data_IF_794836009337
#
_entry.id   IF_794836009337
#
_cell.length_a   1.000
_cell.length_b   1.000
_cell.length_c   1.000
_cell.angle_alpha   90.00
_cell.angle_beta   90.00
_cell.angle_gamma   90.00
#
_symmetry.space_group_name_H-M   'P 1'
#
loop_
_entity.id
_entity.type
_entity.pdbx_description
1 polymer ?
#
# COMPACT_ATOMS: atom_id res chain seq x y z
N UNK A 1 -24.93 1.44 -16.83
CA UNK A 1 -24.77 1.98 -15.99
C UNK A 1 -24.11 1.42 -14.78
N UNK A 2 -23.55 1.11 -14.61
CA UNK A 2 -23.28 0.33 -12.92
C UNK A 2 -23.65 1.12 -11.68
N UNK A 3 -24.13 2.35 -11.86
CA UNK A 3 -24.68 3.13 -10.77
C UNK A 3 -26.11 2.59 -10.42
N UNK A 4 -26.90 2.09 -11.58
CA UNK A 4 -28.17 1.88 -11.39
C UNK A 4 -28.07 0.65 -10.80
N UNK A 5 -27.51 -0.37 -10.61
CA UNK A 5 -26.93 -1.81 -9.94
C UNK A 5 -26.28 -1.03 -8.37
N UNK A 6 -26.23 -0.21 -8.00
CA UNK A 6 -26.12 0.45 -6.74
C UNK A 6 -24.34 0.08 -6.55
N UNK A 7 -23.42 0.03 -7.54
CA UNK A 7 -22.52 -0.23 -7.92
C UNK A 7 -21.54 0.93 -7.79
N UNK A 8 -20.25 1.25 -6.66
CA UNK A 8 -19.54 2.60 -7.13
C UNK A 8 -18.51 2.22 -7.63
N UNK A 9 -16.81 2.46 -8.36
CA UNK A 9 -16.28 2.10 -8.31
C UNK A 9 -14.81 3.11 -8.53
N UNK A 10 -14.35 3.13 -7.43
CA UNK A 10 -12.83 3.47 -7.07
C UNK A 10 -11.84 3.06 -7.48
N UNK A 11 -11.29 3.30 -8.97
CA UNK A 11 -10.09 2.48 -9.31
C UNK A 11 -9.17 3.42 -9.94
N UNK A 12 -8.62 4.64 -9.25
CA UNK A 12 -7.70 5.26 -9.43
C UNK A 12 -7.16 6.13 -8.21
N UNK A 13 -6.02 6.62 -8.47
CA UNK A 13 -5.91 7.44 -7.57
C UNK A 13 -6.74 8.43 -6.91
N UNK A 14 -6.50 9.05 -5.71
CA UNK A 14 -7.96 9.26 -4.47
C UNK A 14 -7.15 11.01 -4.65
N UNK A 15 -7.84 11.58 -5.23
CA UNK A 15 -7.53 13.48 -5.15
C UNK A 15 -9.05 13.80 -5.62
N UNK A 16 -8.97 15.03 -5.88
CA UNK A 16 -10.51 15.91 -5.63
C UNK A 16 -11.86 15.36 -6.48
N UNK A 17 -10.89 15.27 -7.87
CA UNK A 17 -11.88 14.64 -9.09
C UNK A 17 -12.62 13.69 -8.62
N UNK A 18 -12.18 12.14 -8.36
CA UNK A 18 -11.88 10.90 -8.17
C UNK A 18 -13.11 11.26 -6.96
N UNK A 19 -12.40 11.59 -5.71
CA UNK A 19 -13.69 11.80 -4.70
C UNK A 19 -14.77 12.31 -4.97
N UNK A 20 -15.19 13.85 -5.39
CA UNK A 20 -16.43 13.98 -5.39
C UNK A 20 -17.10 13.31 -6.34
N UNK A 21 -16.57 12.53 -7.06
CA UNK A 21 -17.34 11.82 -8.30
C UNK A 21 -17.96 10.75 -6.80
N UNK A 22 -17.10 9.99 -6.00
CA UNK A 22 -17.53 8.65 -5.84
C UNK A 22 -18.35 9.23 -4.40
N UNK A 23 -18.23 10.77 -3.65
CA UNK A 23 -18.82 11.68 -2.48
C UNK A 23 -20.68 11.67 -3.09
N UNK A 24 -20.82 11.80 -4.27
CA UNK A 24 -22.05 12.11 -4.87
C UNK A 24 -22.67 10.95 -5.64
N UNK A 25 -22.08 10.32 -5.64
CA UNK A 25 -23.25 8.78 -5.84
C UNK A 25 -23.25 8.13 -4.71
N UNK A 26 -22.39 8.23 -3.68
CA UNK A 26 -22.99 7.68 -2.63
C UNK A 26 -23.89 8.23 -1.84
N UNK A 27 -23.85 9.58 -2.09
CA UNK A 27 -25.33 10.76 -1.34
C UNK A 27 -26.29 10.52 -2.26
N UNK A 28 -26.37 9.64 -3.73
CA UNK A 28 -27.47 9.73 -4.72
C UNK A 28 -28.35 8.70 -4.50
N UNK A 29 -27.33 7.24 -3.90
CA UNK A 29 -27.88 6.41 -4.20
C UNK A 29 -28.42 6.24 -2.45
N UNK A 30 -27.88 6.50 -1.63
CA UNK A 30 -28.45 6.75 -0.51
C UNK A 30 -29.98 7.56 -0.08
N UNK A 31 -29.89 8.79 -1.16
CA UNK A 31 -31.28 9.34 -1.22
C UNK A 31 -32.18 8.40 -1.57
N UNK A 32 -32.18 7.51 -3.48
CA UNK A 32 -32.94 7.22 -3.95
C UNK A 32 -33.49 5.89 -3.32
N UNK A 33 -32.72 5.21 -2.25
CA UNK A 33 -33.20 4.30 -1.12
C UNK A 33 -31.68 3.83 -1.02
N UNK A 34 -32.08 4.32 0.94
CA UNK A 34 -31.55 3.94 2.05
C UNK A 34 -31.43 2.66 3.00
N UNK A 35 -32.54 1.97 2.26
CA UNK A 35 -32.57 0.49 2.86
C UNK A 35 -31.97 -0.59 1.80
N UNK A 36 -31.17 -0.25 0.96
CA UNK A 36 -30.24 -1.27 0.07
C UNK A 36 -29.06 -0.33 0.34
N UNK A 37 -28.28 -1.65 0.37
CA UNK A 37 -26.63 -1.77 0.53
C UNK A 37 -26.27 -0.53 -0.99
N UNK A 38 -25.34 -0.39 -0.58
CA UNK A 38 -24.39 0.20 -1.87
C UNK A 38 -23.02 -0.55 -1.78
N UNK A 39 -22.28 -0.95 -3.11
CA UNK A 39 -21.77 -1.60 -3.00
C UNK A 39 -20.06 -0.64 -3.58
N UNK A 40 -19.11 -0.68 -3.00
CA UNK A 40 -18.09 0.16 -3.70
C UNK A 40 -16.56 -0.71 -3.24
N UNK A 41 -16.83 -0.47 -4.99
CA UNK A 41 -15.28 -1.29 -5.00
C UNK A 41 -13.98 -0.41 -5.12
N UNK A 42 -12.80 -1.07 -4.91
CA UNK A 42 -11.61 -0.10 -4.59
C UNK A 42 -10.75 -0.57 -5.40
N UNK A 43 -10.14 -0.14 -6.19
CA UNK A 43 -8.61 -0.43 -6.66
C UNK A 43 -8.23 0.23 -7.04
N UNK A 44 -7.02 1.17 -5.68
CA UNK A 44 -6.64 2.30 -5.17
C UNK A 44 -5.02 2.41 -4.82
N UNK A 45 -4.26 3.07 -5.57
CA UNK A 45 -3.10 3.02 -4.62
C UNK A 45 -2.77 4.04 -3.06
N UNK A 46 -3.99 4.34 -3.31
CA UNK A 46 -4.24 5.26 -1.74
C UNK A 46 -4.61 7.36 -3.04
N UNK A 47 -4.08 8.22 -1.92
CA UNK A 47 -3.93 9.60 -2.45
C UNK A 47 -3.86 10.83 -1.38
N UNK A 48 -4.79 11.85 -1.67
CA UNK A 48 -5.12 13.02 -0.38
C UNK A 48 -5.60 12.27 0.71
N UNK A 49 -5.41 12.99 1.67
CA UNK A 49 -5.78 11.83 3.18
C UNK A 49 -6.84 12.92 3.29
N UNK A 50 -6.90 14.35 3.09
CA UNK A 50 -7.98 14.95 3.34
C UNK A 50 -9.38 14.54 2.66
N UNK A 51 -8.93 14.70 0.98
CA UNK A 51 -10.25 13.75 0.03
C UNK A 51 -10.38 12.85 0.65
N UNK A 52 -9.48 11.54 0.85
CA UNK A 52 -10.08 10.39 1.60
C UNK A 52 -11.04 10.40 2.60
N UNK A 53 -10.59 10.91 3.21
CA UNK A 53 -11.24 11.57 4.48
C UNK A 53 -12.85 11.72 4.07
N UNK A 54 -13.50 12.84 3.11
CA UNK A 54 -14.18 13.21 2.90
C UNK A 54 -15.01 12.06 1.86
N UNK A 55 -14.59 11.03 1.42
CA UNK A 55 -15.38 9.90 1.49
C UNK A 55 -15.75 9.07 2.20
N UNK A 56 -14.73 8.66 3.38
CA UNK A 56 -14.71 8.30 4.62
C UNK A 56 -16.54 9.00 5.24
N UNK A 57 -16.40 10.25 5.83
CA UNK A 57 -17.58 10.88 6.07
C UNK A 57 -18.87 10.80 5.30
N UNK A 58 -18.56 11.04 3.69
CA UNK A 58 -20.01 10.58 3.11
C UNK A 58 -20.14 9.19 3.54
N UNK A 59 -19.83 8.37 3.33
CA UNK A 59 -19.77 6.71 3.55
C UNK A 59 -20.42 6.58 4.68
N UNK A 60 -19.98 7.31 6.44
CA UNK A 60 -20.34 7.46 7.13
C UNK A 60 -21.98 8.38 7.50
N UNK A 61 -22.33 9.28 6.61
CA UNK A 61 -22.95 10.06 6.93
C UNK A 61 -24.26 8.99 5.70
N UNK A 62 -23.89 8.10 5.41
CA UNK A 62 -24.83 7.59 4.63
C UNK A 62 -26.11 6.75 5.53
N UNK A 63 -27.57 6.59 5.17
CA UNK A 63 -28.23 5.69 6.43
C UNK A 63 -27.75 4.34 5.62
N UNK A 64 -27.73 3.97 4.12
CA UNK A 64 -28.00 2.41 3.34
C UNK A 64 -26.33 2.24 3.97
N UNK A 65 -26.09 0.62 4.15
CA UNK A 65 -25.15 0.52 4.15
C UNK A 65 -23.81 0.67 3.49
N UNK A 66 -22.38 0.59 3.68
CA UNK A 66 -21.80 0.59 2.24
C UNK A 66 -20.79 -0.51 2.35
N UNK A 67 -21.21 -1.35 1.45
CA UNK A 67 -20.21 -2.66 1.70
C UNK A 67 -18.75 -1.96 0.43
N UNK A 68 -17.77 -2.54 1.21
CA UNK A 68 -16.43 -2.51 0.74
C UNK A 68 -15.91 -3.29 -0.11
N UNK A 69 -15.35 -3.75 -1.22
CA UNK A 69 -14.37 -4.65 -1.85
C UNK A 69 -13.34 -4.14 -2.16
N UNK A 70 -12.10 -5.10 -2.39
CA UNK A 70 -10.90 -4.73 -2.49
C UNK A 70 -11.10 -5.65 -3.68
N UNK A 71 -10.42 -5.32 -5.15
CA UNK A 71 -10.40 -5.44 -6.41
C UNK A 71 -9.39 -5.01 -6.96
N UNK A 72 -7.82 -5.95 -6.73
CA UNK A 72 -6.78 -5.60 -7.24
C UNK A 72 -5.84 -5.09 -5.81
N UNK A 73 -5.84 -3.80 -5.79
CA UNK A 73 -5.20 -3.02 -4.67
C UNK A 73 -5.91 -1.93 -3.95
N UNK A 74 -5.50 -2.37 -2.72
CA UNK A 74 -5.97 -1.47 -1.57
C UNK A 74 -4.84 -0.56 -0.72
N UNK A 75 -4.21 0.36 -1.41
CA UNK A 75 -3.23 1.05 -0.51
C UNK A 75 -3.47 1.94 0.12
N UNK A 76 -3.04 2.57 1.51
CA UNK A 76 -3.21 3.97 2.36
C UNK A 76 -4.17 4.47 2.03
N UNK A 77 -5.17 5.53 1.28
CA UNK A 77 -6.03 5.92 2.29
C UNK A 77 -6.81 4.83 1.01
N UNK A 78 -6.60 4.09 -0.03
CA UNK A 78 -7.73 2.47 -0.10
C UNK A 78 -7.72 1.76 0.87
N UNK A 79 -6.82 1.37 1.39
CA UNK A 79 -6.56 0.29 2.75
C UNK A 79 -8.11 0.49 3.54
N UNK A 80 -7.56 2.10 4.09
CA UNK A 80 -8.37 2.97 4.83
C UNK A 80 -9.84 3.16 4.76
N UNK A 81 -10.15 3.24 3.68
CA UNK A 81 -12.01 3.25 2.84
C UNK A 81 -12.13 1.85 3.01
N UNK A 82 -11.73 0.82 2.38
CA UNK A 82 -11.79 -0.73 2.46
C UNK A 82 -12.22 -0.85 4.14
N UNK A 83 -11.19 -0.51 4.61
CA UNK A 83 -11.35 -1.04 6.40
C UNK A 83 -12.76 -0.31 7.09
N UNK A 84 -13.00 0.82 6.18
CA UNK A 84 -14.37 1.64 6.58
C UNK A 84 -15.38 1.49 6.05
N UNK A 85 -15.53 0.72 5.60
CA UNK A 85 -17.18 -0.14 5.10
C UNK A 85 -18.14 -0.35 6.18
N UNK A 86 -18.97 -0.48 5.91
CA UNK A 86 -20.08 -1.36 6.90
C UNK A 86 -19.58 -2.80 7.74
N UNK A 87 -19.62 -2.78 9.10
CA UNK A 87 -19.17 -3.87 9.70
C UNK A 87 -20.00 -5.23 9.43
N UNK A 88 -18.74 -6.39 8.71
CA UNK A 88 -19.41 -7.67 8.37
C UNK A 88 -19.38 -7.31 6.99
N UNK A 89 -19.78 -6.87 6.24
CA UNK A 89 -19.81 -5.84 4.41
C UNK A 89 -18.59 -5.44 3.51
N UNK A 90 -17.01 -5.74 4.49
CA UNK A 90 -15.89 -5.56 4.02
C UNK A 90 -14.75 -6.68 3.42
N UNK A 91 -14.99 -6.48 2.34
CA UNK A 91 -14.08 -7.95 1.35
C UNK A 91 -13.29 -7.75 0.19
N UNK A 92 -12.58 -8.95 0.26
CA UNK A 92 -11.27 -8.62 -0.65
C UNK A 92 -11.72 -9.87 -1.85
N UNK A 93 -10.96 -9.80 -3.13
CA UNK A 93 -11.11 -10.56 -3.95
C UNK A 93 -9.42 -11.55 -3.43
N UNK A 94 -9.47 -12.70 -3.42
CA UNK A 94 -8.42 -13.56 -3.44
C UNK A 94 -7.12 -12.81 -3.74
N UNK A 95 -6.68 -12.59 -4.60
CA UNK A 95 -5.65 -12.05 -5.24
C UNK A 95 -5.28 -10.53 -4.68
N UNK A 96 -5.79 -9.83 -4.35
CA UNK A 96 -6.62 -8.46 -3.70
C UNK A 96 -4.73 -8.02 -2.77
N UNK A 97 -4.20 -7.39 -3.00
CA UNK A 97 -3.39 -7.04 -1.66
C UNK A 97 -3.77 -5.33 -1.18
N UNK A 98 -3.58 -5.66 0.38
CA UNK A 98 -3.84 -4.38 1.35
C UNK A 98 -2.61 -3.60 1.66
N UNK A 99 -3.01 -2.62 1.50
CA UNK A 99 -1.38 -1.98 2.30
C UNK A 99 -1.52 -0.92 3.01
N UNK A 100 -1.00 -0.73 4.23
CA UNK A 100 -1.02 0.59 5.28
C UNK A 100 0.08 1.05 5.69
N UNK A 101 0.06 2.11 6.00
CA UNK A 101 1.41 3.22 5.97
C UNK A 101 0.80 4.21 6.69
N UNK A 102 2.03 5.39 7.14
CA UNK A 102 1.46 6.06 7.75
C UNK A 102 1.90 7.33 6.67
N UNK A 103 0.94 8.39 6.80
CA UNK A 103 0.59 9.68 5.94
C UNK A 103 1.77 10.23 5.90
N UNK A 104 2.31 9.99 4.16
CA UNK A 104 3.22 10.94 3.48
C UNK A 104 3.26 12.56 2.89
N UNK A 105 3.69 13.12 3.45
CA UNK A 105 3.98 14.36 2.75
C UNK A 105 5.53 15.30 2.71
N UNK A 106 5.88 15.96 1.14
CA UNK A 106 6.50 16.38 1.18
C UNK A 106 6.78 18.01 1.36
N UNK A 107 7.11 18.82 2.15
CA UNK A 107 7.17 20.04 2.10
C UNK A 107 8.26 21.15 2.40
N UNK A 108 8.61 22.21 2.08
CA UNK A 108 9.63 23.14 1.90
C UNK A 108 9.05 24.67 2.08
N UNK A 109 9.84 25.31 2.56
CA UNK A 109 9.30 26.86 3.03
C UNK A 109 10.28 27.13 4.12
N UNK A 110 9.15 28.18 4.64
CA UNK A 110 10.21 29.03 5.78
C UNK A 110 10.05 27.78 7.12
N UNK A 111 10.58 27.83 7.95
CA UNK A 111 10.45 27.37 9.19
C UNK A 111 9.24 27.47 9.96
N UNK A 112 8.40 28.32 9.60
CA UNK A 112 6.81 28.45 10.59
C UNK A 112 6.18 27.84 9.49
N UNK A 113 6.12 28.01 8.22
CA UNK A 113 5.34 26.89 7.32
C UNK A 113 5.60 25.79 7.26
N UNK A 114 6.67 25.47 7.69
CA UNK A 114 7.21 24.11 7.66
C UNK A 114 6.17 23.29 9.43
N UNK A 115 6.77 24.26 10.27
CA UNK A 115 5.80 23.92 11.61
C UNK A 115 4.38 23.50 11.18
N UNK A 116 3.46 24.12 10.71
CA UNK A 116 2.00 24.03 10.90
C UNK A 116 2.09 22.85 9.75
N UNK A 117 2.78 22.67 8.56
CA UNK A 117 2.41 21.69 8.09
C UNK A 117 3.14 20.23 8.92
N UNK A 118 4.09 20.05 9.52
CA UNK A 118 4.34 18.98 10.30
C UNK A 118 3.49 18.45 11.25
N UNK A 119 2.55 19.72 11.86
CA UNK A 119 1.57 19.68 13.25
C UNK A 119 0.16 18.89 11.74
N UNK A 120 -0.06 19.63 11.35
CA UNK A 120 -0.78 18.89 10.46
C UNK A 120 -1.29 17.42 9.95
N UNK A 121 0.31 17.02 10.06
CA UNK A 121 0.89 15.56 9.09
C UNK A 121 0.20 14.63 10.65
N UNK A 122 0.86 15.11 11.35
CA UNK A 122 1.15 14.62 13.09
C UNK A 122 -0.85 13.97 13.51
N UNK A 123 -1.36 15.41 13.06
CA UNK A 123 -2.88 15.13 13.47
C UNK A 123 -3.29 14.22 12.26
N UNK A 124 -3.33 13.91 11.38
CA UNK A 124 -3.75 12.89 10.39
C UNK A 124 -3.08 11.78 10.68
N UNK A 125 -1.64 11.45 10.75
CA UNK A 125 -1.63 10.17 11.58
C UNK A 125 -2.12 9.90 13.12
N UNK A 126 -2.14 10.70 13.79
CA UNK A 126 -3.56 10.07 15.07
C UNK A 126 -4.73 9.66 14.84
N UNK A 127 -5.35 10.31 14.30
CA UNK A 127 -6.78 10.51 13.62
C UNK A 127 -6.95 9.40 12.83
N UNK A 128 -6.25 9.12 11.76
CA UNK A 128 -6.25 7.69 10.84
C UNK A 128 -6.16 6.50 11.67
N UNK A 129 -5.02 6.56 12.72
CA UNK A 129 -4.55 5.52 13.54
C UNK A 129 -5.55 4.71 14.32
N UNK A 130 -5.81 6.33 15.52
CA UNK A 130 -7.49 5.59 15.79
C UNK A 130 -8.53 5.25 15.26
N UNK A 131 -8.74 5.83 14.28
CA UNK A 131 -10.05 4.77 13.50
C UNK A 131 -9.90 4.08 13.19
N UNK A 132 -8.83 3.31 12.42
CA UNK A 132 -7.96 2.14 12.14
C UNK A 132 -8.17 1.36 13.49
N UNK A 133 -7.44 1.75 14.35
CA UNK A 133 -7.73 0.64 15.39
C UNK A 133 -9.28 0.26 15.65
N UNK A 134 -10.18 1.85 16.03
CA UNK A 134 -11.80 1.02 16.33
C UNK A 134 -12.37 0.42 15.21
N UNK A 135 -11.89 0.28 13.85
CA UNK A 135 -12.67 -0.59 13.02
C UNK A 135 -12.02 -2.02 12.81
N UNK A 136 -10.76 -2.06 13.07
CA UNK A 136 -9.79 -3.14 12.81
C UNK A 136 -9.98 -3.77 14.71
N UNK A 137 -10.32 -3.45 15.45
CA UNK A 137 -10.56 -3.88 16.92
C UNK A 137 -8.80 -4.21 17.57
N UNK A 138 -7.45 -3.56 16.94
CA UNK A 138 -6.36 -4.07 17.23
C UNK A 138 -6.06 -2.50 18.07
N UNK A 139 -5.61 -2.48 19.10
CA UNK A 139 -4.91 -1.41 19.84
C UNK A 139 -4.15 -0.52 19.20
N UNK A 140 -4.24 0.88 19.36
CA UNK A 140 -3.78 1.77 18.54
C UNK A 140 -2.49 1.93 18.48
N UNK A 141 -1.54 1.38 19.92
CA UNK A 141 0.34 1.08 19.74
C UNK A 141 0.23 0.09 18.93
N UNK A 142 -0.39 -0.70 18.57
CA UNK A 142 -0.21 -1.62 17.52
C UNK A 142 -0.23 -1.30 15.58
N UNK A 143 -1.53 -0.81 15.94
CA UNK A 143 -1.73 0.27 14.75
C UNK A 143 -0.56 1.09 14.32
N UNK A 144 0.03 1.97 15.44
CA UNK A 144 1.13 2.88 15.08
C UNK A 144 1.99 1.84 14.65
N UNK A 145 2.91 1.05 15.12
CA UNK A 145 4.09 -0.01 14.80
C UNK A 145 3.35 -0.46 13.18
N UNK A 146 2.85 -0.94 13.13
CA UNK A 146 1.85 -2.00 11.62
C UNK A 146 2.19 -0.69 10.74
N UNK A 147 1.85 0.36 10.60
CA UNK A 147 1.63 2.04 9.89
C UNK A 147 3.00 2.62 9.87
N UNK A 148 4.43 2.09 10.69
CA UNK A 148 5.22 2.77 10.93
C UNK A 148 6.07 2.49 8.87
N UNK A 149 6.23 1.70 8.64
CA UNK A 149 6.23 1.51 7.39
C UNK A 149 5.30 0.90 6.46
N UNK A 150 5.87 1.05 5.40
CA UNK A 150 4.70 -0.11 4.28
C UNK A 150 4.04 -1.26 4.21
N UNK A 151 3.48 -1.90 5.16
CA UNK A 151 2.77 -3.24 5.78
C UNK A 151 1.98 -3.34 4.76
N UNK A 152 2.58 -4.51 3.86
CA UNK A 152 1.99 -5.37 2.74
C UNK A 152 0.87 -6.36 3.56
N UNK A 153 -0.53 -7.04 3.00
CA UNK A 153 -0.76 -7.94 3.65
C UNK A 153 -1.75 -8.61 2.28
N UNK A 154 -1.70 -9.99 2.45
CA UNK A 154 -2.26 -10.72 1.15
C UNK A 154 -3.74 -10.54 1.53
N UNK A 155 -4.90 -11.10 0.95
CA UNK A 155 -6.31 -10.76 1.21
C UNK A 155 -7.10 -11.89 2.92
N UNK A 156 -6.20 -12.87 3.02
CA UNK A 156 -6.14 -13.35 4.07
C UNK A 156 -5.43 -12.95 5.24
N UNK A 157 -4.75 -12.18 4.97
CA UNK A 157 -3.91 -11.46 6.00
C UNK A 157 -4.62 -10.32 6.38
N UNK A 158 -5.26 -9.64 5.40
CA UNK A 158 -5.70 -8.43 5.53
C UNK A 158 -7.43 -8.57 6.64
N UNK A 159 -7.73 -9.46 6.48
CA UNK A 159 -8.81 -10.39 6.55
C UNK A 159 -8.56 -10.89 8.74
N UNK A 160 -7.45 -11.44 8.97
CA UNK A 160 -6.80 -11.74 10.52
C UNK A 160 -6.70 -10.51 10.76
N UNK A 161 -6.07 -9.64 10.37
CA UNK A 161 -6.03 -8.13 10.90
C UNK A 161 -6.99 -7.34 11.23
N UNK A 162 -8.19 -7.98 10.48
CA UNK A 162 -9.63 -7.05 11.18
C UNK A 162 -9.56 -5.60 9.73
N UNK A 163 -8.59 -5.55 8.72
CA UNK A 163 -8.97 -4.83 7.46
C UNK A 163 -10.61 -4.91 6.72
N UNK A 164 -10.36 -6.36 6.55
CA UNK A 164 -12.01 -6.72 5.81
C UNK A 164 -12.62 -7.81 6.62
N UNK A 165 -13.59 -8.03 6.70
CA UNK A 165 -14.59 -9.30 7.31
C UNK A 165 -14.10 -10.46 6.81
N UNK A 166 -13.93 -10.71 5.17
CA UNK A 166 -14.59 -11.72 4.35
C UNK A 166 -13.37 -11.93 2.68
N UNK A 167 -13.18 -12.88 2.53
CA UNK A 167 -12.16 -13.01 1.30
C UNK A 167 -13.48 -13.71 0.71
N UNK A 168 -13.66 -13.09 -0.61
CA UNK A 168 -15.07 -13.63 -2.05
C UNK A 168 -14.04 -14.20 -2.31
N UNK A 169 -13.76 -15.96 -1.41
CA UNK A 169 -13.55 -17.38 -2.68
C UNK A 169 -14.82 -18.02 -2.98
N UNK A 170 -15.29 -18.40 -4.18
CA UNK A 170 -16.27 -19.49 -4.45
C UNK A 170 -15.88 -20.74 -4.83
N UNK A 171 -14.43 -20.57 -4.36
CA UNK A 171 -13.92 -22.06 -4.84
C UNK A 171 -13.90 -22.58 -6.34
N UNK A 172 -13.79 -21.64 -7.17
CA UNK A 172 -14.10 -21.48 -8.55
C UNK A 172 -12.26 -21.98 -9.11
N UNK A 173 -12.03 -22.92 -9.90
CA UNK A 173 -10.70 -23.49 -10.11
C UNK A 173 -9.92 -21.99 -10.69
N UNK A 174 -8.98 -21.73 -10.55
CA UNK A 174 -8.51 -21.06 -11.24
C UNK A 174 -8.26 -19.72 -11.24
N UNK A 175 -8.92 -19.23 -9.65
CA UNK A 175 -8.84 -17.44 -9.30
C UNK A 175 -7.82 -17.23 -8.02
N UNK A 176 -7.23 -18.34 -7.64
CA UNK A 176 -6.18 -18.50 -6.99
C UNK A 176 -4.94 -19.14 -7.75
N UNK A 177 -3.31 -18.91 -7.85
CA UNK A 177 -2.46 -19.78 -8.36
C UNK A 177 -2.58 -20.55 -7.23
N UNK A 178 -2.47 -22.23 -7.11
CA UNK A 178 -2.37 -23.16 -6.76
C UNK A 178 -0.60 -23.12 -5.85
N UNK A 179 -0.24 -22.49 -4.99
CA UNK A 179 0.78 -22.29 -3.94
C UNK A 179 0.20 -23.31 -2.75
N UNK A 180 0.27 -24.80 -3.51
CA UNK A 180 0.03 -25.72 -2.86
C UNK A 180 -1.34 -25.90 -1.93
N UNK A 181 -2.39 -26.64 -2.23
CA UNK A 181 -3.67 -26.74 -1.04
C UNK A 181 -4.29 -25.41 -1.43
N UNK A 182 -5.70 -25.24 -0.67
CA UNK A 182 -6.45 -24.46 -0.41
C UNK A 182 -6.14 -23.34 0.83
N UNK A 183 -5.07 -23.33 0.94
CA UNK A 183 -4.33 -22.96 1.88
C UNK A 183 -3.95 -21.25 1.70
N UNK A 184 -4.36 -20.57 2.97
CA UNK A 184 -4.21 -19.35 2.38
C UNK A 184 -2.37 -19.04 1.79
N UNK A 185 -2.60 -18.07 1.06
CA UNK A 185 -1.02 -17.54 0.10
C UNK A 185 0.54 -17.32 1.60
N UNK A 186 1.53 -18.02 1.49
CA UNK A 186 2.54 -17.70 2.70
C UNK A 186 2.01 -16.02 3.15
N UNK A 187 2.62 -16.04 4.46
CA UNK A 187 2.69 -14.65 5.27
C UNK A 187 3.51 -13.52 4.32
N UNK A 188 2.97 -12.69 4.06
CA UNK A 188 3.66 -11.51 2.95
C UNK A 188 4.90 -10.53 4.05
N UNK A 189 4.89 -10.48 5.42
CA UNK A 189 5.67 -10.61 6.34
C UNK A 189 7.08 -10.37 6.42
N UNK A 190 7.84 -10.13 5.26
CA UNK A 190 9.20 -10.43 4.97
C UNK A 190 10.01 -9.99 6.28
N UNK A 191 9.52 -9.83 7.73
CA UNK A 191 10.38 -9.56 8.84
C UNK A 191 11.03 -10.73 9.03
N UNK A 192 10.46 -11.75 9.14
CA UNK A 192 10.59 -13.21 9.41
C UNK A 192 11.69 -13.94 8.82
N UNK A 193 12.04 -13.68 7.40
CA UNK A 193 12.68 -13.84 6.36
C UNK A 193 14.20 -13.13 6.31
N UNK A 194 13.84 -11.84 7.28
CA UNK A 194 15.05 -11.05 7.28
C UNK A 194 15.45 -11.48 9.11
N UNK A 195 15.21 -11.74 9.64
CA UNK A 195 15.71 -12.40 10.92
C UNK A 195 16.07 -13.90 10.67
N UNK A 196 17.39 -13.89 9.84
CA UNK A 196 18.31 -14.62 9.69
C UNK A 196 18.91 -14.66 10.73
N UNK A 197 18.43 -15.77 11.71
CA UNK A 197 19.06 -16.47 12.77
C UNK A 197 20.16 -17.04 12.32
N UNK A 198 21.38 -16.65 12.85
CA UNK A 198 22.86 -17.04 12.66
C UNK A 198 22.48 -18.76 12.26
N UNK A 199 22.27 -19.05 11.19
CA UNK A 199 23.04 -20.27 11.04
C UNK A 199 24.53 -20.39 10.32
N UNK A 200 25.49 -20.13 11.09
CA UNK A 200 26.75 -20.56 11.09
C UNK A 200 27.19 -20.97 9.26
N UNK A 201 26.14 -21.93 8.70
CA UNK A 201 26.45 -22.57 7.40
C UNK A 201 26.15 -21.66 6.40
N UNK A 202 25.15 -20.88 6.78
CA UNK A 202 24.68 -19.81 5.63
C UNK A 202 25.76 -18.52 5.30
N UNK A 203 26.87 -18.54 6.65
CA UNK A 203 27.79 -17.45 6.31
C UNK A 203 28.76 -18.21 5.49
N UNK A 204 29.17 -19.27 5.12
CA UNK A 204 29.91 -19.84 4.07
C UNK A 204 29.85 -20.02 2.88
N UNK A 205 28.63 -20.04 2.87
CA UNK A 205 28.28 -20.07 1.39
C UNK A 205 27.78 -18.74 0.32
N UNK A 206 28.43 -17.49 1.19
CA UNK A 206 27.99 -16.19 0.88
C UNK A 206 29.14 -15.96 -0.19
N UNK A 207 29.09 -15.47 -1.42
CA UNK A 207 30.35 -15.05 -2.50
C UNK A 207 30.62 -13.43 -1.42
N UNK A 208 31.87 -14.00 -1.03
CA UNK A 208 32.86 -12.82 -0.52
C UNK A 208 32.44 -11.42 -1.65
N UNK A 209 32.09 -9.93 -1.29
CA UNK A 209 31.91 -9.04 -1.75
C UNK A 209 33.48 -9.02 -2.77
N UNK A 210 34.38 -9.27 -1.95
CA UNK A 210 35.47 -9.32 -2.73
C UNK A 210 35.85 -9.87 -4.24
N UNK A 211 35.19 -11.18 -4.41
CA UNK A 211 35.16 -12.10 -5.17
C UNK A 211 34.54 -11.35 -6.67
N UNK A 212 33.51 -10.39 -6.39
CA UNK A 212 32.68 -9.46 -7.45
C UNK A 212 33.65 -8.70 -7.72
N UNK A 213 35.15 -7.59 -7.31
CA UNK A 213 35.72 -7.04 -7.54
C UNK A 213 36.90 -7.90 -8.56
N UNK A 214 36.77 -8.89 -8.27
CA UNK A 214 38.16 -9.86 -9.39
C UNK A 214 37.55 -9.99 -10.69
N UNK A 215 36.23 -9.43 -10.94
CA UNK A 215 36.38 -10.49 -12.49
C UNK A 215 35.85 -8.90 -13.40
N UNK A 216 36.29 -8.02 -12.73
CA UNK A 216 35.95 -6.85 -13.78
C UNK A 216 36.61 -5.91 -14.50
N UNK A 217 38.12 -7.14 -14.51
CA UNK A 217 38.92 -6.33 -15.91
C UNK A 217 39.94 -7.22 -16.02
N UNK A 218 39.59 -8.03 -17.10
CA UNK A 218 40.74 -8.72 -17.48
C UNK A 218 40.40 -8.42 -19.03
N UNK A 219 41.13 -7.90 -19.35
CA UNK A 219 41.55 -7.18 -20.87
C UNK A 219 42.84 -7.82 -21.09
N UNK A 220 43.07 -8.89 -22.06
CA UNK A 220 43.75 -9.45 -22.56
C UNK A 220 45.24 -9.00 -22.55
N UNK A 221 46.40 -9.73 -21.83
CA UNK A 221 47.56 -9.73 -22.22
C UNK A 221 48.13 -10.41 -23.17
N UNK A 222 49.04 -9.47 -24.39
CA UNK A 222 50.15 -10.61 -24.90
C UNK A 222 50.19 -9.48 -26.08
N UNK A 223 51.74 -8.58 -25.86
CA UNK A 223 52.25 -8.21 -27.11
C UNK A 223 53.09 -7.10 -26.69
N UNK A 224 54.59 -7.29 -26.72
CA UNK A 224 55.50 -6.61 -26.62
C UNK A 224 55.82 -5.59 -27.77
N UNK A 225 56.09 -4.30 -27.23
CA UNK A 225 57.20 -3.72 -28.02
C UNK A 225 57.38 -1.95 -27.17
N UNK A 226 58.77 -1.91 -27.49
CA UNK A 226 59.46 -0.70 -26.89
C UNK A 226 58.62 0.85 -27.35
N UNK A 227 58.52 1.80 -26.74
CA UNK A 227 58.41 2.53 -27.53
C UNK A 227 58.33 4.17 -26.35
N UNK A 228 59.43 4.66 -26.20
CA UNK A 228 59.97 5.86 -25.68
C UNK A 228 58.89 7.27 -25.00
N UNK A 229 58.99 7.41 -24.22
CA UNK A 229 58.29 8.40 -22.73
C UNK A 229 58.49 10.17 -24.25
N UNK A 230 57.81 10.85 -24.35
CA UNK A 230 58.15 12.39 -24.10
C UNK A 230 56.64 13.04 -23.95
N UNK A 231 56.51 13.78 -22.81
CA UNK A 231 56.37 15.10 -22.04
C UNK A 231 55.67 15.99 -22.91
N UNK A 232 53.99 16.07 -23.21
CA UNK A 232 53.84 17.38 -23.62
C UNK A 232 52.37 18.16 -22.24
N UNK A 233 52.71 18.99 -22.14
CA UNK A 233 51.81 19.66 -21.22
C UNK A 233 51.05 19.91 -21.36
N UNK A 234 49.53 19.99 -20.86
CA UNK A 234 48.13 20.77 -21.29
C UNK A 234 47.67 22.40 -21.81
N UNK A 235 47.23 22.84 -22.80
CA UNK A 235 46.96 24.17 -22.76
C UNK A 235 45.82 24.27 -21.94
N UNK A 236 46.00 25.40 -20.77
CA UNK A 236 44.87 26.57 -20.44
C UNK A 236 43.71 26.94 -20.75
N UNK A 237 42.72 27.07 -20.62
CA UNK A 237 41.35 27.35 -21.18
C UNK A 237 40.95 28.60 -21.61
N UNK A 238 40.69 29.11 -22.93
CA UNK A 238 39.51 30.18 -23.13
C UNK A 238 38.25 29.56 -23.54
#
# INVERSE_FOLDING_TARGET
MLLRLRIIFLGSQIDDVTANFVISQLLLLNSEDHKKDIRLFINSPGGSVTVGMGIYDAMKLCKADVSTICMGLAASMGAFLIASGSKGKRFCMPNSRVMIHQPLGTFGGKATEMSIRIREMAYHKVKLNKILSRVTGNPEHQIELDTDRDNFMNAWEAKEYGLVDEVIDDGKPGLVAPIADVAPPPKTRVWDLWKIEGSKKAKKSLPSEEKKFQNGYGIGGGGKDRGTIQREEPPTPQ
#
